data_IF_880539333483
#
_entry.id   IF_880539333483
#
_cell.length_a   1.000
_cell.length_b   1.000
_cell.length_c   1.000
_cell.angle_alpha   90.00
_cell.angle_beta   90.00
_cell.angle_gamma   90.00
#
_symmetry.space_group_name_H-M   'P 1'
#
loop_
_entity.id
_entity.type
_entity.pdbx_description
1 polymer ?
#
# COMPACT_ATOMS: atom_id res chain seq x y z
N UNK A 1 15.05 12.93 -10.71
CA UNK A 1 14.74 14.48 -10.27
C UNK A 1 14.84 14.11 -8.67
N UNK A 2 15.66 14.94 -7.81
CA UNK A 2 16.01 14.75 -6.69
C UNK A 2 14.94 16.09 -5.97
N UNK A 3 14.85 15.32 -4.46
CA UNK A 3 13.92 15.54 -3.50
C UNK A 3 12.10 16.63 -3.83
N UNK A 4 11.67 15.65 -4.43
CA UNK A 4 9.99 15.64 -3.67
C UNK A 4 9.93 14.73 -2.90
N UNK A 5 10.86 15.05 -1.77
CA UNK A 5 9.86 14.41 -0.05
C UNK A 5 8.02 14.44 -0.60
N UNK A 6 7.55 13.07 -0.11
CA UNK A 6 6.25 12.35 -0.23
C UNK A 6 5.65 13.31 1.07
N UNK A 7 4.74 14.33 1.08
CA UNK A 7 3.88 15.18 2.42
C UNK A 7 3.08 14.11 2.32
N UNK A 8 2.15 13.37 1.47
CA UNK A 8 1.21 12.72 1.29
C UNK A 8 1.02 11.78 0.81
N UNK A 9 -0.04 10.31 0.53
CA UNK A 9 0.38 8.93 0.21
C UNK A 9 -1.30 8.93 0.54
N UNK A 10 -2.58 9.02 -1.09
CA UNK A 10 -3.47 8.57 -0.98
C UNK A 10 -3.66 7.56 -1.74
N UNK A 11 -4.30 6.29 -1.58
CA UNK A 11 -4.45 5.41 -1.81
C UNK A 11 -5.48 4.86 -2.07
N UNK A 12 -5.86 3.97 -3.18
CA UNK A 12 -7.87 4.00 -3.51
C UNK A 12 -8.27 2.88 -3.46
N UNK A 13 -9.48 2.65 -3.30
CA UNK A 13 -10.33 1.82 -2.75
C UNK A 13 -10.07 0.54 -3.72
N UNK A 14 -10.10 0.50 -4.94
CA UNK A 14 -9.65 -0.14 -5.45
C UNK A 14 -8.25 -1.33 -5.35
N UNK A 15 -6.71 -0.79 -4.99
CA UNK A 15 -5.79 -1.31 -4.76
C UNK A 15 -5.92 -1.50 -2.80
N UNK A 16 -7.21 -1.37 -2.11
CA UNK A 16 -7.29 -2.01 -0.84
C UNK A 16 -8.26 -3.26 -0.92
N UNK A 17 -8.84 -3.35 -2.05
CA UNK A 17 -9.60 -4.70 -2.16
C UNK A 17 -8.69 -5.28 -3.22
N UNK A 18 -7.64 -4.98 -4.24
CA UNK A 18 -6.98 -6.07 -4.72
C UNK A 18 -5.80 -6.65 -3.76
N UNK A 19 -5.57 -5.94 -2.76
CA UNK A 19 -4.46 -6.41 -1.62
C UNK A 19 -4.97 -7.90 -1.13
N UNK A 20 -6.55 -7.20 -0.57
CA UNK A 20 -7.13 -8.09 0.78
C UNK A 20 -7.35 -9.77 -0.29
N UNK A 21 -8.23 -9.44 -1.73
CA UNK A 21 -8.12 -10.45 -2.81
C UNK A 21 -7.04 -11.25 -2.70
N UNK A 22 -5.83 -10.44 -3.11
CA UNK A 22 -4.60 -11.16 -3.09
C UNK A 22 -3.93 -12.18 -1.78
N UNK A 23 -3.77 -11.39 -0.67
CA UNK A 23 -4.22 -12.11 0.64
C UNK A 23 -4.90 -13.47 0.90
N UNK A 24 -6.03 -13.49 0.16
CA UNK A 24 -7.12 -14.63 0.36
C UNK A 24 -6.84 -15.21 -0.71
N UNK A 25 -6.07 -15.18 -1.69
CA UNK A 25 -5.84 -16.22 -2.76
C UNK A 25 -4.63 -16.89 -2.46
N UNK A 26 -3.43 -16.21 -1.40
CA UNK A 26 -2.32 -16.96 -0.97
C UNK A 26 -2.31 -18.00 0.13
N UNK A 27 -3.40 -17.39 1.27
CA UNK A 27 -4.35 -18.25 2.05
C UNK A 27 -4.65 -19.53 1.89
N UNK A 28 -5.31 -19.78 0.60
CA UNK A 28 -5.92 -21.38 0.29
C UNK A 28 -5.13 -22.21 0.10
N UNK A 29 -3.58 -21.69 -0.32
CA UNK A 29 -2.19 -22.66 -1.04
C UNK A 29 -1.49 -23.00 0.23
N UNK A 30 -1.57 -22.49 1.02
CA UNK A 30 -0.20 -22.58 2.72
C UNK A 30 -0.84 -21.79 3.45
N UNK A 31 -0.03 -22.04 4.41
CA UNK A 31 0.33 -21.06 5.65
C UNK A 31 -0.07 -19.84 5.04
N UNK A 32 -1.11 -18.73 6.14
CA UNK A 32 -0.83 -17.72 5.42
C UNK A 32 0.16 -17.16 6.68
N UNK A 33 0.87 -16.82 4.98
CA UNK A 33 1.92 -15.56 5.43
C UNK A 33 1.33 -14.17 4.95
N UNK A 34 2.41 -13.60 5.18
CA UNK A 34 2.12 -11.82 4.75
C UNK A 34 2.65 -11.74 3.10
N UNK A 35 1.79 -11.20 2.12
CA UNK A 35 1.95 -10.92 0.85
C UNK A 35 2.89 -9.52 0.77
N UNK A 36 3.28 -9.68 -0.09
CA UNK A 36 4.29 -8.38 -0.98
C UNK A 36 4.12 -8.22 -2.56
N UNK A 37 3.28 -6.91 -3.03
CA UNK A 37 3.56 -6.10 -4.03
C UNK A 37 3.95 -5.01 -4.59
N UNK A 38 3.91 -4.43 -5.96
CA UNK A 38 3.98 -3.65 -6.33
C UNK A 38 2.81 -2.63 -6.58
N UNK A 39 2.89 -1.58 -5.94
CA UNK A 39 2.13 -0.21 -6.01
C UNK A 39 2.84 0.60 -7.48
N UNK A 40 1.44 0.73 -8.32
CA UNK A 40 1.02 1.67 -9.47
C UNK A 40 0.61 2.63 -9.27
N UNK A 41 0.90 3.98 -9.67
CA UNK A 41 0.33 5.17 -9.24
C UNK A 41 1.11 6.26 -10.13
N UNK A 42 0.81 7.45 -9.95
CA UNK A 42 1.37 8.93 -10.33
C UNK A 42 1.51 9.82 -8.88
N UNK A 43 2.67 11.27 -9.07
CA UNK A 43 3.13 11.67 -8.26
C UNK A 43 2.57 13.11 -8.80
N UNK A 44 1.79 13.93 -8.19
CA UNK A 44 1.19 15.19 -7.99
C UNK A 44 1.60 15.98 -7.37
N UNK A 45 2.45 16.80 -7.38
CA UNK A 45 3.58 17.22 -6.51
C UNK A 45 3.88 16.43 -5.23
N UNK A 46 3.38 16.99 -3.97
CA UNK A 46 4.09 16.46 -2.84
C UNK A 46 3.27 14.99 -2.37
N UNK A 47 2.00 14.58 -3.19
CA UNK A 47 0.99 13.85 -3.12
C UNK A 47 1.52 13.02 -4.37
N UNK A 48 1.55 11.47 -3.34
CA UNK A 48 1.57 10.48 -4.04
C UNK A 48 0.06 9.85 -4.04
N UNK A 49 -0.43 9.45 -5.28
CA UNK A 49 -1.28 9.08 -5.88
C UNK A 49 -1.21 7.44 -6.31
N UNK A 50 -1.78 6.47 -5.40
CA UNK A 50 -1.80 5.17 -5.78
C UNK A 50 -2.54 4.68 -6.02
N UNK A 51 -3.00 4.64 -8.02
CA UNK A 51 -4.34 4.12 -8.17
C UNK A 51 -4.44 2.59 -8.82
N UNK A 52 -3.09 1.71 -8.70
CA UNK A 52 -2.97 0.57 -8.96
C UNK A 52 -2.62 -0.27 -8.08
N UNK A 53 -2.15 -2.00 -8.11
CA UNK A 53 -1.42 -2.79 -7.62
C UNK A 53 -1.32 -4.14 -8.39
N UNK A 54 -0.13 -4.92 -8.41
CA UNK A 54 -0.19 -6.38 -8.59
C UNK A 54 0.36 -6.82 -7.72
N UNK A 55 0.38 -8.30 -7.57
CA UNK A 55 0.84 -9.42 -6.57
C UNK A 55 2.18 -9.20 -6.87
N UNK A 56 3.48 -9.57 -6.67
CA UNK A 56 4.77 -10.14 -7.24
C UNK A 56 4.87 -11.58 -6.05
N UNK A 57 4.94 -12.63 -6.62
CA UNK A 57 5.54 -13.89 -5.78
C UNK A 57 6.81 -13.67 -5.09
N UNK A 58 6.27 -13.52 -4.08
CA UNK A 58 7.15 -13.45 -2.89
C UNK A 58 7.32 -14.45 -1.74
N UNK A 59 8.19 -15.06 -0.80
CA UNK A 59 8.52 -15.90 0.10
C UNK A 59 9.26 -15.48 1.26
N UNK A 60 9.40 -15.67 2.13
CA UNK A 60 10.15 -15.27 3.43
C UNK A 60 10.22 -16.56 4.25
N UNK A 61 11.82 -17.13 4.70
CA UNK A 61 11.73 -17.95 5.79
C UNK A 61 11.25 -17.71 7.41
N UNK A 62 10.32 -18.36 7.70
CA UNK A 62 9.75 -17.95 9.06
C UNK A 62 10.68 -18.10 10.24
N UNK A 63 11.81 -18.66 10.08
CA UNK A 63 13.24 -18.46 11.34
C UNK A 63 14.16 -17.98 10.87
N UNK A 64 14.65 -17.20 9.61
CA UNK A 64 15.84 -16.61 9.32
C UNK A 64 15.36 -14.97 8.11
N UNK A 65 14.61 -14.31 9.12
CA UNK A 65 14.48 -13.03 8.09
C UNK A 65 15.16 -12.43 7.16
N UNK A 66 16.47 -12.64 7.10
CA UNK A 66 17.49 -12.22 6.04
C UNK A 66 17.53 -12.80 4.72
N UNK A 67 16.54 -14.11 4.97
CA UNK A 67 16.27 -15.36 3.61
C UNK A 67 15.03 -15.01 2.87
N UNK A 68 15.18 -14.23 1.96
CA UNK A 68 13.65 -13.89 1.11
C UNK A 68 13.68 -13.96 -0.05
N UNK A 69 12.48 -13.86 -0.78
CA UNK A 69 12.39 -14.40 -2.16
C UNK A 69 11.26 -13.17 -2.87
N UNK A 70 11.91 -12.41 -4.17
CA UNK A 70 10.97 -11.97 -5.07
C UNK A 70 11.29 -11.97 -6.25
N UNK A 71 10.46 -12.19 -7.22
CA UNK A 71 10.79 -12.69 -8.10
C UNK A 71 10.53 -11.05 -9.18
N UNK A 72 11.54 -10.92 -8.99
CA UNK A 72 11.74 -9.64 -10.40
C UNK A 72 11.81 -9.48 -11.98
N UNK A 73 11.92 -10.70 -12.44
CA UNK A 73 11.47 -10.86 -13.53
C UNK A 73 10.17 -10.94 -14.14
N UNK A 74 9.61 -11.58 -12.59
CA UNK A 74 7.51 -11.30 -13.17
C UNK A 74 7.26 -9.65 -12.76
N UNK A 75 7.84 -9.02 -11.91
CA UNK A 75 7.84 -7.63 -11.65
C UNK A 75 8.15 -7.08 -13.35
N UNK A 76 9.17 -6.84 -13.46
CA UNK A 76 9.68 -6.22 -14.81
C UNK A 76 8.10 -6.75 -16.01
N UNK A 77 8.24 -8.23 -16.26
CA UNK A 77 7.31 -8.71 -17.27
C UNK A 77 5.64 -7.91 -17.35
N UNK A 78 5.26 -7.76 -15.95
CA UNK A 78 4.45 -7.32 -15.25
C UNK A 78 4.15 -6.01 -15.61
N UNK A 79 4.73 -5.07 -14.80
CA UNK A 79 5.08 -3.80 -15.46
C UNK A 79 4.63 -3.43 -16.83
N UNK A 80 5.83 -3.72 -17.68
CA UNK A 80 5.69 -4.23 -18.65
C UNK A 80 4.04 -3.82 -19.49
N UNK A 81 3.29 -4.77 -19.09
CA UNK A 81 1.89 -5.06 -19.47
C UNK A 81 1.26 -3.92 -19.03
N UNK A 82 0.98 -3.82 -17.59
CA UNK A 82 0.32 -2.19 -17.43
C UNK A 82 0.88 -1.01 -18.11
N UNK A 83 1.96 -0.60 -18.14
CA UNK A 83 2.11 0.28 -19.29
C UNK A 83 1.70 0.47 -20.71
N UNK A 84 1.73 -0.67 -20.99
CA UNK A 84 1.01 -0.50 -22.57
C UNK A 84 -0.89 -0.36 -22.10
N UNK A 85 -1.27 -0.48 -21.21
CA UNK A 85 -2.60 -0.29 -20.66
C UNK A 85 -2.94 1.25 -21.11
N UNK A 86 -1.93 1.66 -19.60
CA UNK A 86 -1.98 3.09 -19.12
C UNK A 86 -0.22 3.67 -18.88
N UNK A 87 0.20 4.47 -19.74
CA UNK A 87 1.04 4.86 -20.05
C UNK A 87 1.39 5.53 -18.67
N UNK A 88 0.08 6.09 -18.20
CA UNK A 88 0.37 7.52 -17.07
C UNK A 88 0.59 6.42 -15.71
N UNK A 89 0.62 5.30 -15.32
CA UNK A 89 0.90 4.16 -14.30
C UNK A 89 2.49 4.00 -14.06
N UNK A 90 3.01 4.42 -13.24
CA UNK A 90 4.19 4.28 -12.70
C UNK A 90 4.90 3.65 -11.49
N UNK A 91 5.32 2.89 -11.43
CA UNK A 91 5.95 2.22 -10.25
C UNK A 91 6.18 3.29 -9.30
N UNK A 92 5.69 3.40 -8.12
CA UNK A 92 5.89 4.61 -7.11
C UNK A 92 6.42 3.60 -5.66
N UNK A 93 6.04 2.66 -5.61
CA UNK A 93 6.38 1.67 -4.56
C UNK A 93 5.93 0.26 -4.29
N UNK A 94 5.93 0.00 -3.28
CA UNK A 94 5.15 -1.38 -2.77
C UNK A 94 4.62 -1.75 -1.52
N UNK A 95 4.04 -3.03 -1.50
CA UNK A 95 3.05 -2.92 -0.11
C UNK A 95 3.32 -4.03 0.44
N UNK A 96 3.22 -4.09 2.03
CA UNK A 96 2.82 -5.86 2.50
C UNK A 96 1.84 -5.40 3.16
N UNK A 97 1.26 -6.76 3.68
CA UNK A 97 -0.20 -7.00 4.33
C UNK A 97 0.29 -6.78 5.92
N UNK A 98 1.33 -6.38 6.63
CA UNK A 98 1.52 -6.21 7.99
C UNK A 98 1.87 -7.88 8.16
N UNK A 99 1.95 -7.84 9.64
CA UNK A 99 0.89 -6.79 11.18
C UNK A 99 2.01 -5.67 10.68
N UNK A 100 3.24 -5.79 11.03
CA UNK A 100 4.07 -4.61 11.36
C UNK A 100 5.40 -4.37 10.38
N UNK A 101 6.00 -3.76 10.47
CA UNK A 101 7.67 -3.19 9.79
C UNK A 101 8.35 -4.79 10.23
N UNK A 102 8.79 -5.25 9.44
CA UNK A 102 10.19 -6.15 9.24
C UNK A 102 11.54 -5.78 9.11
N UNK A 103 12.35 -6.27 10.21
CA UNK A 103 14.35 -5.74 9.55
C UNK A 103 14.17 -6.06 8.13
N UNK A 104 13.89 -7.42 6.92
CA UNK A 104 14.13 -7.29 5.33
C UNK A 104 13.39 -5.96 4.68
N UNK A 105 12.23 -5.31 5.38
CA UNK A 105 11.94 -4.66 4.35
C UNK A 105 12.92 -2.88 4.00
N UNK A 106 13.92 -3.42 4.79
CA UNK A 106 14.88 -2.42 4.27
C UNK A 106 15.54 -2.86 2.54
N UNK A 107 15.83 -4.33 2.97
CA UNK A 107 17.01 -4.88 1.84
C UNK A 107 15.36 -4.80 0.37
N UNK A 108 14.53 -5.24 0.87
CA UNK A 108 13.17 -5.07 0.18
C UNK A 108 12.96 -4.21 -0.83
N UNK A 109 12.96 -2.51 -0.45
CA UNK A 109 12.86 -1.45 -0.58
C UNK A 109 14.12 -1.15 -1.37
N UNK A 110 15.12 -1.56 -0.55
CA UNK A 110 16.36 -1.19 -1.71
C UNK A 110 16.19 -2.10 -3.18
N UNK A 111 15.45 -3.17 -3.28
CA UNK A 111 15.69 -3.73 -4.50
C UNK A 111 14.60 -2.70 -5.08
N UNK A 112 13.57 -2.40 -4.88
CA UNK A 112 12.55 -1.84 -5.20
C UNK A 112 12.82 -0.72 -6.05
N UNK A 113 13.91 0.12 -4.89
CA UNK A 113 14.48 1.65 -5.24
C UNK A 113 15.02 1.68 -7.08
N UNK A 114 15.30 -0.14 -7.16
CA UNK A 114 16.30 0.34 -8.70
C UNK A 114 15.10 0.55 -9.35
N UNK A 115 14.00 0.49 -9.36
CA UNK A 115 12.57 0.64 -10.41
C UNK A 115 12.03 2.07 -9.94
N UNK A 116 12.16 2.37 -8.83
CA UNK A 116 11.46 3.73 -8.40
C UNK A 116 12.07 4.20 -7.78
N UNK A 117 13.50 5.31 -7.37
CA UNK A 117 13.96 6.20 -6.66
C UNK A 117 13.30 6.62 -5.14
N UNK A 118 12.38 7.27 -5.27
CA UNK A 118 11.42 7.77 -4.32
C UNK A 118 10.11 6.45 -4.06
N UNK A 119 10.72 5.07 -3.69
CA UNK A 119 9.99 3.84 -3.52
C UNK A 119 9.23 4.53 -1.90
N UNK A 120 8.09 4.56 -1.88
CA UNK A 120 7.00 4.36 -0.72
C UNK A 120 6.59 2.97 -0.75
N UNK A 121 6.52 2.70 0.88
CA UNK A 121 6.29 1.63 1.51
C UNK A 121 4.87 1.83 1.95
N UNK A 122 3.92 1.03 1.58
CA UNK A 122 2.27 1.26 2.08
C UNK A 122 1.94 -0.17 2.98
N UNK A 123 2.00 -0.33 4.32
CA UNK A 123 1.55 -1.67 5.00
C UNK A 123 0.10 -1.11 4.73
N UNK A 124 -0.74 -2.53 4.57
CA UNK A 124 -1.92 -2.86 4.24
C UNK A 124 -2.58 -3.46 5.24
N UNK A 125 -3.75 -3.69 5.83
CA UNK A 125 -4.00 -4.34 7.17
C UNK A 125 -5.14 -5.06 6.39
N UNK A 126 -5.13 -6.44 6.70
CA UNK A 126 -6.18 -7.38 5.71
C UNK A 126 -7.34 -7.63 6.58
N UNK A 127 -6.73 -7.62 8.01
CA UNK A 127 -7.99 -7.83 8.81
C UNK A 127 -7.80 -6.38 9.92
N UNK A 128 -8.50 -5.22 9.14
CA UNK A 128 -8.71 -4.00 10.63
C UNK A 128 -9.34 -4.58 11.50
N UNK A 129 -8.26 -4.28 12.93
CA UNK A 129 -9.11 -4.49 13.92
C UNK A 129 -9.93 -3.05 14.86
N UNK A 130 -9.10 -2.27 14.39
CA UNK A 130 -9.03 -0.95 14.78
C UNK A 130 -10.32 0.00 13.90
N UNK A 131 -11.22 1.12 14.51
CA UNK A 131 -11.70 2.22 13.46
C UNK A 131 -11.21 2.69 13.04
N UNK A 132 -9.64 2.99 12.43
CA UNK A 132 -9.14 3.76 11.92
C UNK A 132 -8.45 3.53 10.17
N UNK A 133 -7.84 4.27 9.56
CA UNK A 133 -7.13 3.70 8.03
C UNK A 133 -6.94 2.83 8.11
N UNK A 134 -7.05 1.55 7.58
CA UNK A 134 -6.04 0.37 6.93
C UNK A 134 -5.16 0.30 6.74
N UNK A 135 -3.98 1.76 6.40
CA UNK A 135 -2.83 1.90 5.68
C UNK A 135 -2.11 2.61 6.57
N UNK A 136 -0.91 2.22 6.71
CA UNK A 136 0.11 2.73 7.12
C UNK A 136 1.17 3.14 6.01
N UNK A 137 1.92 4.86 5.62
CA UNK A 137 3.05 4.50 4.46
C UNK A 137 4.11 5.04 5.41
N UNK A 138 5.12 4.61 4.75
CA UNK A 138 6.50 4.67 5.35
C UNK A 138 7.76 5.35 3.69
N UNK A 139 8.49 6.00 4.52
CA UNK A 139 10.05 6.10 3.18
C UNK A 139 10.78 6.03 3.66
N UNK A 140 11.90 5.10 2.97
CA UNK A 140 12.91 5.28 3.73
C UNK A 140 14.28 6.15 3.62
N UNK A 141 14.83 6.80 4.91
CA UNK A 141 15.54 7.70 5.16
C UNK A 141 16.50 6.94 5.36
N UNK A 142 17.88 7.79 5.36
CA UNK A 142 18.99 7.42 6.07
C UNK A 142 19.58 8.88 7.15
N UNK A 143 19.22 8.05 8.50
CA UNK A 143 19.54 8.61 9.77
C UNK A 143 21.34 8.77 9.92
N UNK A 144 21.58 10.28 9.76
CA UNK A 144 22.87 9.80 10.37
C UNK A 144 23.31 10.33 12.02
N UNK A 145 23.56 9.43 12.78
CA UNK A 145 23.76 9.52 14.10
C UNK A 145 24.96 10.24 14.38
N UNK A 146 24.40 11.61 15.17
CA UNK A 146 25.24 12.62 16.17
C UNK A 146 26.50 11.82 16.80
N UNK A 147 26.20 10.33 17.32
CA UNK A 147 27.21 9.66 18.55
C UNK A 147 28.18 9.15 17.05
N UNK A 148 28.44 9.12 16.19
CA UNK A 148 29.28 8.62 15.31
C UNK A 148 29.71 7.33 15.02
N UNK A 149 27.97 6.39 15.31
CA UNK A 149 27.49 5.32 14.69
C UNK A 149 27.53 5.60 13.50
N UNK A 150 27.94 4.27 12.59
CA UNK A 150 27.54 4.68 10.77
C UNK A 150 26.29 4.72 10.78
N UNK A 151 25.83 5.51 9.72
CA UNK A 151 24.83 5.92 9.09
C UNK A 151 23.78 4.26 8.37
N UNK A 152 22.59 4.34 9.30
CA UNK A 152 21.86 3.91 9.06
C UNK A 152 20.51 4.06 8.18
N UNK A 153 19.51 3.01 7.72
CA UNK A 153 18.64 3.57 7.18
C UNK A 153 17.34 3.41 8.15
N UNK A 154 16.23 3.78 7.98
CA UNK A 154 14.96 3.63 8.43
C UNK A 154 14.28 4.24 7.94
N UNK A 155 12.58 3.49 8.17
CA UNK A 155 11.65 4.42 8.06
C UNK A 155 10.75 5.23 8.71
N UNK A 156 10.20 5.96 7.78
CA UNK A 156 9.75 7.44 8.26
C UNK A 156 8.58 7.61 7.98
N UNK A 157 7.42 8.00 9.00
CA UNK A 157 6.50 8.07 8.85
C UNK A 157 5.50 8.81 8.10
N UNK A 158 4.63 8.56 7.08
CA UNK A 158 4.33 9.72 5.94
C UNK A 158 2.76 9.41 6.16
N UNK A 159 2.02 10.35 6.35
CA UNK A 159 0.73 10.95 6.03
C UNK A 159 -0.07 10.08 5.07
N UNK A 160 -0.81 9.08 5.28
CA UNK A 160 -1.77 8.41 4.69
C UNK A 160 -3.37 8.82 4.65
N UNK A 161 -3.66 8.83 3.64
CA UNK A 161 -5.71 8.42 3.55
C UNK A 161 -5.85 8.53 2.44
N UNK A 162 -7.30 7.81 2.19
CA UNK A 162 -8.01 6.63 0.79
C UNK A 162 -8.47 7.84 0.21
N UNK A 163 -8.54 8.00 -1.02
CA UNK A 163 -9.35 8.58 -1.56
C UNK A 163 -9.54 8.29 -3.44
N UNK A 164 -10.15 8.60 -3.85
CA UNK A 164 -10.85 7.87 -5.13
C UNK A 164 -11.03 9.28 -6.04
N UNK A 165 -10.82 8.54 -7.64
CA UNK A 165 -11.59 9.21 -8.35
C UNK A 165 -13.27 8.73 -8.78
N UNK A 166 -13.53 10.00 -9.07
CA UNK A 166 -15.35 10.11 -9.85
C UNK A 166 -15.54 8.50 -9.79
N UNK A 167 -15.18 7.88 -10.76
CA UNK A 167 -15.75 6.85 -11.21
C UNK A 167 -15.66 5.55 -10.23
N UNK A 168 -14.38 5.55 -9.24
CA UNK A 168 -14.49 4.63 -8.37
C UNK A 168 -15.33 4.86 -7.19
N UNK A 169 -15.67 6.15 -6.92
CA UNK A 169 -16.54 6.87 -5.96
C UNK A 169 -18.14 6.21 -6.11
N UNK A 170 -18.17 6.29 -7.01
CA UNK A 170 -19.73 5.94 -7.71
C UNK A 170 -20.00 4.06 -7.55
N UNK A 171 -18.80 3.35 -7.75
CA UNK A 171 -18.44 1.97 -7.71
C UNK A 171 -18.68 1.38 -6.08
N UNK A 172 -17.70 2.52 -5.30
CA UNK A 172 -17.44 2.27 -3.74
C UNK A 172 -19.33 2.61 -3.08
N UNK A 173 -19.73 3.80 -3.50
CA UNK A 173 -20.92 3.91 -3.19
C UNK A 173 -21.82 2.89 -3.72
N UNK A 174 -22.39 2.28 -4.80
CA UNK A 174 -23.06 0.95 -5.30
C UNK A 174 -22.55 0.02 -4.16
N UNK A 175 -21.58 -0.47 -4.02
CA UNK A 175 -21.17 -1.55 -3.34
C UNK A 175 -21.87 -1.56 -1.94
N UNK A 176 -21.56 -0.58 -1.55
CA UNK A 176 -22.25 0.12 0.44
C UNK A 176 -23.62 0.05 -0.09
N UNK A 177 -24.18 0.46 -0.56
CA UNK A 177 -26.05 0.84 -0.89
C UNK A 177 -26.00 -0.66 -0.75
N UNK A 178 -25.78 -1.77 -1.05
CA UNK A 178 -26.04 -3.00 -1.25
C UNK A 178 -25.87 -4.03 0.02
N UNK A 179 -24.75 -2.84 0.96
CA UNK A 179 -24.57 -3.43 2.59
C UNK A 179 -25.64 -2.39 3.31
N UNK A 180 -25.97 -1.65 2.85
CA UNK A 180 -27.21 -0.51 3.55
C UNK A 180 -28.36 -0.95 3.30
N UNK A 181 -28.77 -1.57 2.04
CA UNK A 181 -29.88 -2.55 1.99
C UNK A 181 -30.05 -3.70 2.50
N UNK A 182 -28.96 -4.44 2.88
CA UNK A 182 -29.11 -5.19 3.85
C UNK A 182 -29.13 -4.97 5.71
N UNK A 183 -29.24 -3.96 5.34
CA UNK A 183 -28.51 -3.32 6.95
C UNK A 183 -30.33 -2.19 7.53
N UNK A 184 -31.27 -2.53 7.01
CA UNK A 184 -32.37 -2.31 7.76
C UNK A 184 -32.17 -2.14 9.50
N UNK A 185 -31.10 -2.31 10.14
CA UNK A 185 -30.76 -2.68 11.59
C UNK A 185 -29.88 -1.55 11.82
N UNK A 186 -29.35 -0.70 10.99
CA UNK A 186 -28.07 0.88 11.34
C UNK A 186 -28.70 1.96 11.34
N UNK A 187 -30.25 2.13 12.20
CA UNK A 187 -30.36 3.54 12.31
C UNK A 187 -29.19 4.48 13.38
N UNK A 188 -28.55 3.29 14.14
CA UNK A 188 -27.37 4.39 15.03
C UNK A 188 -26.18 4.77 14.02
N UNK A 189 -25.18 4.48 12.88
CA UNK A 189 -24.57 5.27 12.30
C UNK A 189 -24.55 6.86 12.06
N UNK A 190 -25.64 7.32 11.26
CA UNK A 190 -26.25 8.30 10.69
C UNK A 190 -26.55 9.37 11.47
N UNK A 191 -26.44 9.03 12.84
CA UNK A 191 -26.83 10.36 13.99
C UNK A 191 -25.20 11.29 14.43
N UNK A 192 -24.40 11.35 13.47
CA UNK A 192 -23.00 11.98 13.84
C UNK A 192 -23.31 13.56 12.34
N UNK A 193 -23.85 12.70 10.62
CA UNK A 193 -23.50 13.91 9.97
C UNK A 193 -25.03 15.12 10.16
N UNK A 194 -25.77 14.73 10.87
CA UNK A 194 -27.15 15.61 10.86
C UNK A 194 -26.72 16.96 12.27
N UNK A 195 -25.31 17.28 12.52
CA UNK A 195 -25.10 18.04 12.96
C UNK A 195 -24.38 19.54 13.07
N UNK A 196 -23.57 19.27 11.98
CA UNK A 196 -23.09 20.55 10.77
C UNK A 196 -23.58 21.13 10.08
N UNK A 197 -24.63 21.63 9.83
CA UNK A 197 -25.41 22.27 9.39
C UNK A 197 -26.55 22.83 10.09
N UNK A 198 -25.84 24.00 10.90
CA UNK A 198 -27.04 24.73 11.38
C UNK A 198 -25.55 26.06 11.81
#
# INVERSE_FOLDING_TARGET
MPDLAVENVVVHPLVLLSVVDHFNRIGKVGNQKRVVGVLLGSWQKKVLDVSNSFAVPFDEDDRDDSVWFLDHDYLENMYGMFKKVNARERIVGWYHTGPKLHKNDIAINELIKQYCTNSVLVIIDVKPKDLGLPTEAYISVEEIHDDGTPTSRTFEHVTSEIGAEEAEEVGVEHLLSDLVISRALVEPFLGTVGSKIQ
#
